data_IF_750614790729
#
_entry.id   IF_750614790729
#
_cell.length_a   1.000
_cell.length_b   1.000
_cell.length_c   1.000
_cell.angle_alpha   90.00
_cell.angle_beta   90.00
_cell.angle_gamma   90.00
#
_symmetry.space_group_name_H-M   'P 1'
#
loop_
_entity.id
_entity.type
_entity.pdbx_description
1 polymer ?
#
# COMPACT_ATOMS: atom_id res chain seq x y z
N UNK A 1 -12.24 10.90 -6.06
CA UNK A 1 -10.53 11.88 -5.66
C UNK A 1 -9.95 11.58 -6.17
N UNK A 2 -9.09 10.43 -6.12
CA UNK A 2 -7.69 9.93 -6.72
C UNK A 2 -8.22 9.71 -8.69
N UNK A 3 -9.05 10.34 -8.91
CA UNK A 3 -9.58 9.85 -10.33
C UNK A 3 -9.29 11.45 -10.89
N UNK A 4 -9.90 12.62 -9.88
CA UNK A 4 -9.82 13.75 -10.83
C UNK A 4 -9.23 15.04 -9.54
N UNK A 5 -8.45 15.95 -10.14
CA UNK A 5 -7.36 16.59 -9.56
C UNK A 5 -8.38 17.61 -9.07
N UNK A 6 -8.98 18.16 -7.94
CA UNK A 6 -9.82 19.21 -8.09
C UNK A 6 -8.52 19.94 -7.05
N UNK A 7 -8.42 21.62 -7.65
CA UNK A 7 -7.54 22.51 -6.84
C UNK A 7 -8.15 22.69 -5.21
N UNK A 8 -9.44 22.64 -4.96
CA UNK A 8 -10.13 22.98 -3.49
C UNK A 8 -10.69 21.30 -3.10
N UNK A 9 -10.73 21.06 -2.05
CA UNK A 9 -11.60 19.82 -1.89
C UNK A 9 -12.87 20.07 -2.04
N UNK A 10 -13.32 21.25 -1.90
CA UNK A 10 -15.01 21.66 -1.78
C UNK A 10 -15.47 21.47 -3.49
N UNK A 11 -14.51 21.76 -4.24
CA UNK A 11 -14.73 21.72 -5.56
C UNK A 11 -15.63 19.77 -5.79
N UNK A 12 -15.13 18.78 -5.11
CA UNK A 12 -15.61 17.98 -5.34
C UNK A 12 -17.12 17.71 -5.23
N UNK A 13 -17.69 19.11 -4.24
CA UNK A 13 -19.35 18.91 -3.99
C UNK A 13 -19.56 19.93 -4.29
N UNK A 14 -19.59 20.98 -5.44
CA UNK A 14 -19.73 21.99 -6.23
C UNK A 14 -19.92 21.81 -7.56
N UNK A 15 -18.90 21.53 -8.28
CA UNK A 15 -18.66 21.43 -9.42
C UNK A 15 -18.80 19.85 -9.90
N UNK A 16 -20.18 19.98 -11.21
CA UNK A 16 -20.64 18.71 -11.49
C UNK A 16 -19.39 19.07 -12.89
N UNK A 17 -18.21 18.26 -12.55
CA UNK A 17 -17.18 18.01 -13.46
C UNK A 17 -17.63 16.60 -14.08
N UNK A 18 -18.40 16.58 -15.38
CA UNK A 18 -18.00 15.13 -16.13
C UNK A 18 -16.67 15.17 -16.96
N UNK A 19 -16.45 14.36 -16.11
CA UNK A 19 -14.96 13.87 -16.55
C UNK A 19 -15.39 12.45 -17.43
N UNK A 20 -15.43 11.93 -18.12
CA UNK A 20 -15.69 10.55 -19.22
C UNK A 20 -16.70 10.27 -18.26
N UNK A 21 -17.36 10.69 -18.35
CA UNK A 21 -19.13 10.02 -17.78
C UNK A 21 -18.93 9.09 -16.10
N UNK A 22 -18.35 9.90 -15.48
CA UNK A 22 -18.28 9.98 -13.91
C UNK A 22 -18.75 11.07 -13.21
N UNK A 23 -20.13 11.61 -13.12
CA UNK A 23 -20.20 12.63 -12.20
C UNK A 23 -19.49 12.99 -10.69
N UNK A 24 -19.03 14.25 -10.69
CA UNK A 24 -18.81 14.21 -9.35
C UNK A 24 -19.70 15.07 -8.20
N UNK A 25 -21.04 14.26 -8.31
CA UNK A 25 -21.72 14.92 -7.59
C UNK A 25 -21.97 14.51 -6.30
N UNK A 26 -21.09 14.58 -5.81
CA UNK A 26 -20.28 14.19 -4.17
C UNK A 26 -21.28 14.43 -3.03
N UNK A 27 -22.22 15.43 -3.25
CA UNK A 27 -23.27 15.75 -2.36
C UNK A 27 -24.41 14.91 -2.17
N UNK A 28 -24.48 13.90 -3.75
CA UNK A 28 -25.61 13.00 -3.49
C UNK A 28 -25.14 11.87 -2.99
N UNK A 29 -24.02 11.89 -2.68
CA UNK A 29 -23.52 10.25 -1.33
C UNK A 29 -23.33 11.28 -0.12
N UNK A 30 -22.93 12.06 0.49
CA UNK A 30 -22.54 12.92 1.27
C UNK A 30 -22.20 14.30 1.31
N UNK A 31 -22.91 15.04 2.38
CA UNK A 31 -22.42 16.30 2.46
C UNK A 31 -20.95 16.45 3.01
N UNK A 32 -20.56 17.85 1.82
CA UNK A 32 -19.20 18.52 2.33
C UNK A 32 -19.01 18.41 4.10
N UNK A 33 -19.95 18.51 4.74
CA UNK A 33 -19.70 19.18 6.25
C UNK A 33 -19.74 17.91 6.58
N UNK A 34 -20.20 16.66 6.42
CA UNK A 34 -20.34 15.14 7.02
C UNK A 34 -18.71 14.59 6.42
N UNK A 35 -18.44 14.94 5.73
CA UNK A 35 -17.03 14.51 5.17
C UNK A 35 -15.90 15.23 5.70
N UNK A 36 -15.58 16.55 6.24
CA UNK A 36 -14.84 17.31 6.95
C UNK A 36 -15.20 16.38 8.03
N UNK A 37 -16.42 16.27 8.85
CA UNK A 37 -16.55 15.95 10.18
C UNK A 37 -15.68 14.41 10.27
N UNK A 38 -16.22 13.65 8.93
CA UNK A 38 -15.28 12.22 9.61
C UNK A 38 -13.90 12.44 9.45
N UNK A 39 -13.46 13.50 8.62
CA UNK A 39 -12.29 13.04 8.46
C UNK A 39 -11.29 13.56 9.26
N UNK A 40 -12.19 14.66 10.10
CA UNK A 40 -11.34 15.76 11.84
C UNK A 40 -11.34 14.59 12.74
N UNK A 41 -12.70 13.65 12.94
CA UNK A 41 -12.41 13.01 14.19
C UNK A 41 -11.96 11.37 13.57
N UNK A 42 -11.31 11.25 12.53
CA UNK A 42 -11.45 9.66 11.93
C UNK A 42 -9.76 9.14 12.77
N UNK A 43 -9.95 7.87 13.80
CA UNK A 43 -9.18 7.73 14.73
C UNK A 43 -8.32 6.09 14.21
N UNK A 44 -7.89 5.72 13.92
CA UNK A 44 -7.26 4.25 13.53
C UNK A 44 -6.94 3.57 14.70
N UNK A 45 -6.99 3.81 16.12
CA UNK A 45 -6.87 2.81 17.29
C UNK A 45 -8.48 4.04 18.25
N UNK A 46 -8.71 2.99 19.21
CA UNK A 46 -8.96 3.24 20.72
C UNK A 46 -8.11 3.07 21.50
N UNK A 47 -6.95 2.67 21.14
CA UNK A 47 -5.94 3.23 22.25
C UNK A 47 -5.33 4.05 23.13
N UNK A 48 -5.50 4.16 24.18
CA UNK A 48 -4.86 5.74 24.83
C UNK A 48 -3.75 6.38 24.06
N UNK A 49 -3.15 7.27 24.41
CA UNK A 49 -1.59 7.55 23.85
C UNK A 49 -0.86 7.00 24.57
N UNK A 50 0.44 6.54 24.10
CA UNK A 50 1.08 5.73 25.04
C UNK A 50 2.89 5.96 24.51
N UNK A 51 3.79 5.17 24.88
CA UNK A 51 5.31 5.31 24.64
C UNK A 51 5.32 5.00 23.22
N UNK A 52 4.61 4.08 22.58
CA UNK A 52 4.98 3.67 21.34
C UNK A 52 4.61 4.46 20.58
N UNK A 53 5.78 5.25 19.48
CA UNK A 53 5.95 6.37 18.78
C UNK A 53 4.84 5.80 17.22
N UNK A 54 4.48 4.32 17.09
CA UNK A 54 3.29 4.85 15.95
C UNK A 54 2.02 4.37 16.95
N UNK A 55 1.54 4.41 18.32
CA UNK A 55 1.01 3.88 18.92
C UNK A 55 -0.79 4.42 17.79
N UNK A 56 -0.60 6.17 17.96
CA UNK A 56 -1.94 6.16 16.78
C UNK A 56 -2.50 5.32 15.28
N UNK A 57 -1.61 4.53 14.96
CA UNK A 57 -1.71 3.35 13.90
C UNK A 57 -1.56 2.15 13.79
N UNK A 58 -0.85 1.91 15.56
CA UNK A 58 -0.43 0.33 15.36
C UNK A 58 -1.61 -0.29 15.59
N UNK A 59 -2.84 -0.29 15.81
CA UNK A 59 -3.77 -1.09 16.22
C UNK A 59 -4.32 -1.37 14.60
N UNK A 60 -4.35 -0.63 13.88
CA UNK A 60 -5.07 -0.83 12.29
C UNK A 60 -4.04 -1.13 11.75
N UNK A 61 -2.51 -0.51 11.70
CA UNK A 61 -1.49 -1.42 11.45
C UNK A 61 -1.37 -2.50 10.99
N UNK A 62 -1.48 -3.27 12.42
CA UNK A 62 -1.87 -4.71 12.85
C UNK A 62 -3.05 -5.81 12.34
N UNK A 63 -3.85 -4.92 12.69
CA UNK A 63 -5.41 -5.88 12.11
C UNK A 63 -5.37 -6.04 10.25
N UNK A 64 -4.36 -4.54 9.30
CA UNK A 64 -4.17 -4.70 8.04
C UNK A 64 -2.79 -5.65 7.66
N UNK A 65 -1.69 -5.77 8.00
CA UNK A 65 -1.11 -6.98 8.26
C UNK A 65 -1.70 -8.01 8.71
N UNK A 66 -2.50 -8.54 9.15
CA UNK A 66 -3.13 -9.91 9.96
C UNK A 66 -4.29 -9.98 8.52
N UNK A 67 -4.65 -9.21 8.18
CA UNK A 67 -5.26 -9.42 6.82
C UNK A 67 -5.00 -9.91 5.67
N UNK A 68 -4.01 -9.13 5.34
CA UNK A 68 -2.72 -9.77 4.03
C UNK A 68 -2.58 -10.93 4.44
N UNK A 69 -2.08 -11.38 5.67
CA UNK A 69 -1.17 -12.94 6.06
C UNK A 69 -2.96 -13.91 5.71
N UNK A 70 -4.01 -13.53 6.26
CA UNK A 70 -4.70 -13.96 5.66
C UNK A 70 -5.25 -14.56 5.16
N UNK A 71 -5.47 -13.85 3.80
CA UNK A 71 -6.01 -13.94 2.41
C UNK A 71 -5.22 -14.29 1.51
N UNK A 72 -3.60 -13.60 1.53
CA UNK A 72 -3.03 -14.16 0.55
C UNK A 72 -2.00 -14.81 0.68
N UNK A 73 -1.72 -16.25 -0.64
CA UNK A 73 -0.84 -17.06 -0.71
C UNK A 73 0.37 -16.58 -1.47
N UNK A 74 1.48 -15.98 -0.86
CA UNK A 74 2.48 -15.61 -1.51
C UNK A 74 2.95 -17.32 -2.35
N UNK A 75 3.75 -16.51 -3.76
CA UNK A 75 4.79 -17.70 -4.68
C UNK A 75 5.92 -17.16 -4.10
N UNK A 76 6.94 -18.27 -4.66
CA UNK A 76 8.30 -18.62 -4.31
C UNK A 76 9.20 -17.33 -4.10
N UNK A 77 8.54 -16.07 -4.74
CA UNK A 77 9.68 -15.34 -5.04
C UNK A 77 9.10 -13.98 -4.59
N UNK A 78 10.10 -13.71 -3.37
CA UNK A 78 9.62 -12.26 -2.65
C UNK A 78 10.68 -11.27 -3.12
N UNK A 79 10.55 -10.29 -2.43
CA UNK A 79 10.96 -8.92 -2.93
C UNK A 79 10.75 -7.96 -1.30
N UNK A 80 12.06 -7.79 -1.01
CA UNK A 80 12.25 -6.48 0.39
C UNK A 80 12.54 -5.42 0.06
N UNK A 81 11.82 -4.44 0.12
CA UNK A 81 12.43 -3.25 -0.27
C UNK A 81 11.71 -1.66 1.04
N UNK A 82 12.04 -0.63 0.52
CA UNK A 82 11.73 0.75 1.20
C UNK A 82 10.49 1.20 0.89
N UNK A 83 9.17 1.53 1.06
CA UNK A 83 7.69 2.13 0.88
C UNK A 83 7.95 3.09 1.70
N UNK A 84 8.00 4.59 1.28
CA UNK A 84 7.58 5.92 1.58
C UNK A 84 6.05 6.10 1.94
N UNK A 85 5.98 6.42 2.93
CA UNK A 85 4.08 7.47 3.10
C UNK A 85 4.77 8.83 3.09
N UNK A 86 5.20 9.67 2.10
CA UNK A 86 5.55 10.52 2.31
C UNK A 86 4.26 12.01 2.49
N UNK A 87 4.96 13.35 3.38
CA UNK A 87 4.47 14.27 3.88
C UNK A 87 5.11 15.17 4.77
N UNK A 88 5.33 16.27 4.46
CA UNK A 88 5.76 17.41 4.89
C UNK A 88 4.96 17.27 6.17
N UNK A 89 5.80 17.03 7.52
CA UNK A 89 4.75 17.58 8.94
C UNK A 89 6.08 16.87 9.90
N UNK A 90 5.82 17.66 10.93
CA UNK A 90 6.97 16.88 11.94
C UNK A 90 6.33 15.69 12.80
N UNK A 91 7.36 14.31 12.42
CA UNK A 91 7.13 13.29 13.40
C UNK A 91 7.87 13.79 14.68
N UNK A 92 6.97 14.00 15.98
CA UNK A 92 8.03 14.65 17.07
C UNK A 92 9.39 13.08 17.41
N UNK A 93 10.33 13.77 17.34
CA UNK A 93 11.71 13.43 17.70
C UNK A 93 12.32 13.20 16.56
N UNK A 94 12.21 13.04 15.35
CA UNK A 94 12.95 12.86 13.78
C UNK A 94 13.77 14.25 13.68
N UNK A 95 14.83 14.34 12.94
CA UNK A 95 15.74 15.51 12.87
C UNK A 95 15.69 15.86 11.19
N UNK A 96 14.99 14.92 10.34
CA UNK A 96 14.27 14.90 9.15
C UNK A 96 13.08 14.80 9.14
N UNK A 97 11.63 15.68 9.27
CA UNK A 97 10.48 15.36 9.14
C UNK A 97 9.60 15.43 7.89
N UNK A 98 9.98 14.27 7.38
CA UNK A 98 9.90 13.94 5.68
C UNK A 98 8.83 12.40 5.59
N UNK A 99 7.65 12.39 6.22
CA UNK A 99 6.62 10.87 5.90
C UNK A 99 7.37 10.01 7.11
N UNK A 100 6.81 8.68 6.97
CA UNK A 100 6.81 7.30 7.56
C UNK A 100 7.59 6.65 6.45
N UNK A 101 8.36 6.39 6.80
CA UNK A 101 9.12 4.75 6.14
C UNK A 101 8.78 3.29 6.40
N UNK A 102 8.45 2.70 5.57
CA UNK A 102 8.30 1.40 6.03
C UNK A 102 9.38 0.31 5.61
N UNK A 103 9.73 -0.43 5.99
CA UNK A 103 10.23 -1.84 5.23
C UNK A 103 9.00 -2.57 4.98
N UNK A 104 8.95 -2.69 3.74
CA UNK A 104 7.96 -3.83 3.06
C UNK A 104 8.02 -5.08 2.12
N UNK A 105 7.51 -6.02 2.11
CA UNK A 105 7.67 -7.60 1.60
C UNK A 105 6.65 -7.01 0.51
N UNK A 106 6.41 -7.92 -0.52
CA UNK A 106 5.78 -7.72 -1.82
C UNK A 106 6.16 -9.23 -2.25
N UNK A 107 5.43 -9.83 -2.73
CA UNK A 107 4.86 -10.99 -3.90
C UNK A 107 5.50 -10.60 -5.42
N UNK A 108 6.82 -11.30 -5.69
CA UNK A 108 7.05 -10.05 -7.00
C UNK A 108 6.37 -10.64 -8.27
N UNK A 109 5.80 -12.30 -8.34
CA UNK A 109 5.06 -12.65 -9.82
C UNK A 109 3.49 -12.11 -9.73
N UNK A 110 2.63 -12.05 -8.69
CA UNK A 110 1.57 -11.52 -8.61
C UNK A 110 1.76 -9.79 -8.54
N UNK A 111 2.85 -9.41 -7.47
CA UNK A 111 3.03 -7.91 -7.48
C UNK A 111 1.63 -7.49 -6.57
N UNK A 112 1.49 -8.23 -4.95
CA UNK A 112 1.03 -8.30 -4.04
C UNK A 112 1.76 -7.34 -2.59
N UNK A 113 1.84 -6.40 -1.90
CA UNK A 113 2.13 -5.94 -0.80
C UNK A 113 1.49 -6.95 0.06
N UNK A 114 2.72 -8.02 0.66
CA UNK A 114 1.99 -9.27 1.92
C UNK A 114 2.17 -8.38 3.46
N UNK A 115 3.12 -7.33 3.25
CA UNK A 115 3.83 -6.70 5.07
C UNK A 115 4.43 -5.86 4.86
N UNK A 116 3.70 -4.90 6.02
CA UNK A 116 4.83 -3.40 6.36
C UNK A 116 5.16 -3.22 7.42
N UNK A 117 6.87 -3.12 7.36
CA UNK A 117 7.24 -2.63 8.86
C UNK A 117 7.66 -1.55 9.36
N UNK A 118 7.30 -0.48 10.08
CA UNK A 118 7.43 1.17 10.32
C UNK A 118 8.59 1.00 10.65
N UNK A 119 9.42 1.85 10.02
CA UNK A 119 10.63 2.55 10.37
C UNK A 119 10.52 3.27 11.84
N UNK A 120 10.99 3.14 13.02
CA UNK A 120 10.62 3.64 14.16
C UNK A 120 12.00 4.77 14.29
N UNK A 121 12.14 5.53 15.69
CA UNK A 121 13.40 5.85 15.86
C UNK A 121 13.92 4.73 16.17
N UNK A 122 15.50 5.31 16.34
CA UNK A 122 16.35 4.02 17.12
C UNK A 122 15.93 3.82 18.89
N UNK A 123 15.43 4.66 19.32
CA UNK A 123 15.52 3.83 20.60
C UNK A 123 13.66 3.10 20.99
N UNK A 124 13.12 2.64 20.00
CA UNK A 124 12.15 2.05 19.86
C UNK A 124 12.68 0.35 18.80
N UNK A 125 13.26 1.11 17.82
CA UNK A 125 14.15 -0.04 16.88
C UNK A 125 14.32 -1.23 17.44
N UNK A 126 15.41 -0.63 18.73
CA UNK A 126 16.13 -1.61 19.43
C UNK A 126 15.53 -2.31 20.02
N UNK A 127 14.02 -2.17 20.70
CA UNK A 127 12.99 -2.68 21.25
C UNK A 127 12.46 -3.54 20.29
N UNK A 128 12.05 -4.08 18.98
CA UNK A 128 11.57 -4.44 18.27
C UNK A 128 12.13 -6.07 18.32
N UNK A 129 11.05 -7.02 17.78
CA UNK A 129 11.79 -8.66 17.80
C UNK A 129 12.81 -8.84 16.54
N UNK A 130 13.81 -9.40 17.54
CA UNK A 130 14.96 -9.71 16.80
C UNK A 130 15.80 -8.67 16.61
N UNK A 131 15.69 -7.54 17.06
CA UNK A 131 16.78 -6.63 16.83
C UNK A 131 17.67 -6.59 18.03
N UNK A 132 17.59 -7.18 18.88
CA UNK A 132 18.62 -8.04 20.29
C UNK A 132 19.41 -8.76 19.70
N UNK A 133 19.52 -9.53 18.37
CA UNK A 133 19.98 -10.69 17.57
C UNK A 133 20.70 -10.85 16.74
N UNK A 134 20.14 -9.42 15.92
CA UNK A 134 20.79 -9.29 14.07
C UNK A 134 20.73 -8.16 14.00
N UNK A 135 21.14 -7.91 13.18
CA UNK A 135 21.63 -6.66 12.44
C UNK A 135 20.35 -5.70 11.68
N UNK A 136 19.88 -4.74 11.54
CA UNK A 136 18.66 -3.98 11.34
C UNK A 136 17.52 -4.64 10.38
N UNK A 137 18.81 -4.68 9.20
CA UNK A 137 18.16 -4.92 7.93
C UNK A 137 17.57 -6.69 8.24
N UNK A 138 18.03 -7.99 8.39
CA UNK A 138 18.07 -8.86 8.65
C UNK A 138 16.89 -9.24 9.65
N UNK A 139 17.21 -8.36 10.98
CA UNK A 139 15.62 -8.02 12.08
C UNK A 139 14.63 -7.91 11.33
N UNK A 140 14.63 -6.66 10.40
CA UNK A 140 13.53 -6.30 9.37
C UNK A 140 13.02 -7.43 8.87
N UNK A 141 13.72 -8.19 7.78
CA UNK A 141 13.43 -9.35 7.17
C UNK A 141 12.98 -10.31 7.81
N UNK A 142 13.40 -11.26 9.11
CA UNK A 142 12.73 -11.88 10.05
C UNK A 142 11.00 -11.30 10.37
N UNK A 143 11.15 -10.14 11.03
CA UNK A 143 9.65 -9.50 11.24
C UNK A 143 8.93 -9.59 9.96
N UNK A 144 9.29 -9.48 9.25
CA UNK A 144 8.83 -9.11 7.63
C UNK A 144 7.93 -10.84 7.61
N UNK A 145 8.87 -11.82 7.40
CA UNK A 145 8.66 -12.96 6.95
C UNK A 145 7.88 -14.13 8.01
N UNK A 146 7.85 -13.27 9.23
CA UNK A 146 7.25 -14.47 10.06
C UNK A 146 6.23 -14.66 10.29
N UNK A 147 5.12 -14.32 9.67
CA UNK A 147 3.86 -14.89 9.46
C UNK A 147 3.65 -15.86 8.29
N UNK A 148 4.85 -16.24 7.52
CA UNK A 148 4.49 -16.97 6.22
C UNK A 148 5.37 -18.34 6.53
N UNK A 149 4.89 -19.21 7.16
CA UNK A 149 5.69 -20.53 7.54
C UNK A 149 5.87 -21.09 6.24
N UNK A 150 7.17 -21.99 6.17
CA UNK A 150 7.57 -22.98 5.77
C UNK A 150 7.47 -23.74 4.21
N UNK A 151 7.05 -22.88 3.29
CA UNK A 151 6.93 -23.52 1.79
C UNK A 151 7.17 -22.94 0.95
N UNK A 152 8.26 -21.77 1.55
CA UNK A 152 9.40 -20.97 0.55
C UNK A 152 10.14 -21.89 0.68
N UNK A 153 10.74 -22.62 -0.86
CA UNK A 153 11.86 -23.57 -1.10
C UNK A 153 13.32 -22.72 0.02
N UNK A 154 13.70 -23.59 0.56
CA UNK A 154 14.77 -22.74 1.50
C UNK A 154 16.22 -23.51 0.68
N UNK A 155 15.72 -24.33 -0.47
CA UNK A 155 17.22 -24.25 -1.72
C UNK A 155 17.51 -23.06 -2.56
N UNK A 156 18.25 -22.07 -1.83
CA UNK A 156 18.68 -21.19 -2.93
C UNK A 156 20.16 -21.99 -2.98
N UNK A 157 20.06 -23.22 -2.68
CA UNK A 157 21.75 -23.63 -2.88
C UNK A 157 21.93 -24.55 -4.83
N UNK A 158 20.65 -24.66 -5.48
CA UNK A 158 19.95 -25.15 -6.86
C UNK A 158 20.53 -23.85 -7.62
N UNK A 159 20.50 -22.08 -7.04
CA UNK A 159 20.83 -21.28 -7.89
C UNK A 159 22.32 -20.78 -8.04
N UNK A 160 23.02 -21.27 -7.57
CA UNK A 160 24.49 -21.34 -7.52
C UNK A 160 25.35 -22.37 -8.21
N UNK A 161 24.27 -23.11 -8.97
CA UNK A 161 25.43 -24.18 -10.03
C UNK A 161 25.11 -23.94 -11.56
N UNK A 162 26.14 -22.98 -11.58
CA UNK A 162 27.16 -22.50 -12.98
C UNK A 162 26.47 -22.94 -14.26
N UNK A 163 25.36 -21.93 -14.23
CA UNK A 163 24.52 -21.35 -15.36
C UNK A 163 24.86 -19.82 -15.67
N UNK A 164 25.35 -19.73 -17.02
CA UNK A 164 25.69 -18.74 -17.50
C UNK A 164 24.87 -17.77 -17.99
N UNK A 165 23.73 -17.02 -18.23
CA UNK A 165 22.82 -16.48 -19.25
C UNK A 165 23.55 -15.61 -19.93
N UNK A 166 22.92 -15.83 -21.32
CA UNK A 166 23.43 -14.82 -22.29
C UNK A 166 22.52 -13.61 -22.83
N UNK A 167 22.44 -12.40 -22.74
CA UNK A 167 21.48 -11.70 -22.93
C UNK A 167 22.05 -10.55 -24.00
N UNK A 168 21.59 -10.57 -25.54
CA UNK A 168 22.09 -9.63 -26.18
C UNK A 168 21.13 -8.22 -26.40
N UNK A 169 22.01 -7.53 -26.34
CA UNK A 169 21.12 -5.82 -26.54
C UNK A 169 22.63 -5.51 -27.55
N UNK A 170 21.96 -5.47 -28.69
CA UNK A 170 22.74 -4.35 -29.83
C UNK A 170 24.55 -5.96 -30.17
N UNK A 171 24.25 -6.77 -30.35
CA UNK A 171 25.58 -7.80 -30.89
C UNK A 171 26.09 -8.10 -29.94
N UNK A 172 26.87 -7.83 -28.73
CA UNK A 172 26.86 -7.49 -27.60
C UNK A 172 26.66 -8.50 -26.60
N UNK A 173 27.12 -9.89 -26.78
CA UNK A 173 26.98 -10.76 -25.63
C UNK A 173 27.80 -11.15 -23.97
N UNK A 174 26.94 -10.42 -23.06
CA UNK A 174 27.93 -10.42 -21.84
C UNK A 174 28.01 -11.78 -20.82
N UNK A 175 28.75 -12.50 -20.63
CA UNK A 175 28.53 -13.93 -19.70
C UNK A 175 28.39 -13.09 -18.55
N UNK A 176 27.25 -13.65 -17.67
CA UNK A 176 26.90 -13.36 -16.19
C UNK A 176 26.16 -14.56 -15.63
N UNK A 177 26.35 -14.94 -14.28
CA UNK A 177 25.39 -16.08 -13.47
C UNK A 177 23.95 -15.30 -13.88
N UNK A 178 23.40 -16.30 -14.14
CA UNK A 178 21.62 -16.28 -14.02
C UNK A 178 21.06 -15.82 -12.71
N UNK A 179 21.96 -15.67 -11.98
CA UNK A 179 21.27 -15.53 -10.14
C UNK A 179 20.99 -13.43 -10.79
N UNK A 180 21.97 -13.00 -11.78
CA UNK A 180 21.72 -11.93 -11.79
C UNK A 180 20.20 -11.32 -12.74
N UNK A 181 20.32 -12.19 -13.34
CA UNK A 181 19.11 -12.48 -14.09
C UNK A 181 17.56 -12.44 -13.70
N UNK A 182 17.72 -13.62 -12.98
CA UNK A 182 16.76 -13.45 -12.03
C UNK A 182 16.55 -12.58 -10.65
N UNK A 183 18.08 -12.26 -10.15
CA UNK A 183 17.84 -10.71 -9.28
C UNK A 183 17.05 -9.36 -10.29
N UNK A 184 17.63 -9.32 -11.55
CA UNK A 184 16.99 -8.27 -11.98
C UNK A 184 15.54 -8.20 -12.25
N UNK A 185 14.91 -9.37 -12.99
CA UNK A 185 13.60 -9.73 -12.51
C UNK A 185 12.62 -9.43 -12.06
N UNK A 186 13.17 -9.42 -10.25
CA UNK A 186 12.52 -9.57 -9.51
C UNK A 186 12.63 -8.80 -8.60
N UNK A 187 13.90 -7.65 -8.43
CA UNK A 187 14.22 -6.81 -7.81
C UNK A 187 12.99 -5.31 -7.46
N UNK A 188 12.67 -4.67 -8.71
CA UNK A 188 11.79 -4.19 -9.01
C UNK A 188 10.06 -4.02 -8.34
N UNK A 189 9.76 -5.16 -7.79
CA UNK A 189 8.25 -5.15 -7.09
C UNK A 189 7.84 -3.93 -6.58
N UNK A 190 9.06 -3.72 -5.84
CA UNK A 190 8.37 -2.67 -4.26
C UNK A 190 8.38 -1.04 -5.16
N UNK A 191 9.47 -1.57 -6.37
CA UNK A 191 9.38 0.22 -6.97
C UNK A 191 8.27 0.49 -7.60
N UNK A 192 7.73 -0.52 -8.58
CA UNK A 192 6.78 -0.82 -9.61
C UNK A 192 5.27 -0.89 -8.87
N UNK A 193 5.37 -0.44 -7.43
CA UNK A 193 4.26 -0.87 -6.25
C UNK A 193 4.41 0.96 -5.98
N UNK A 194 5.45 1.58 -5.40
CA UNK A 194 5.61 2.84 -5.30
C UNK A 194 5.26 3.75 -6.30
N UNK A 195 5.46 3.35 -7.42
CA UNK A 195 4.87 3.92 -8.85
C UNK A 195 3.87 3.79 -8.91
N UNK A 196 3.03 2.79 -8.77
CA UNK A 196 1.64 2.64 -8.91
C UNK A 196 0.53 3.32 -7.99
N UNK A 197 1.05 3.36 -6.90
CA UNK A 197 0.49 4.31 -5.80
C UNK A 197 1.11 6.32 -6.07
N UNK A 198 1.87 6.47 -6.55
CA UNK A 198 2.67 7.93 -6.73
C UNK A 198 2.55 8.31 -7.88
N UNK A 199 2.62 7.61 -8.80
CA UNK A 199 2.84 8.26 -10.49
C UNK A 199 2.09 8.87 -10.93
N UNK A 200 0.65 8.51 -10.19
CA UNK A 200 -1.00 9.33 -10.72
C UNK A 200 -1.45 9.76 -9.68
N UNK A 201 -2.79 10.22 -9.47
CA UNK A 201 -3.06 11.34 -8.43
C UNK A 201 -3.67 10.25 -7.16
N UNK A 202 -2.81 10.57 -6.62
CA UNK A 202 -3.05 8.95 -5.32
C UNK A 202 -3.62 9.99 -4.27
N UNK A 203 -3.90 8.74 -2.98
CA UNK A 203 -4.86 9.11 -2.12
C UNK A 203 -3.48 10.54 -1.48
N UNK A 204 -2.31 10.33 -0.79
CA UNK A 204 -1.60 11.51 -0.58
C UNK A 204 -1.69 12.94 -1.06
N UNK A 205 -2.19 12.85 -2.97
CA UNK A 205 -2.00 14.39 -3.44
C UNK A 205 -3.41 14.75 -2.80
N UNK A 206 -4.60 13.99 -2.55
CA UNK A 206 -6.10 14.47 -2.61
C UNK A 206 -6.83 14.43 -0.89
N UNK A 207 -5.85 13.42 0.12
CA UNK A 207 -6.25 14.14 1.89
C UNK A 207 -5.18 14.67 2.04
N UNK A 208 -4.42 16.26 1.29
CA UNK A 208 -4.05 16.99 1.69
C UNK A 208 -4.27 17.22 3.40
N UNK A 209 -4.42 16.57 4.09
CA UNK A 209 -3.98 16.82 5.56
C UNK A 209 -3.04 17.14 6.42
N UNK A 210 -3.23 17.98 7.53
CA UNK A 210 -2.38 18.50 8.25
C UNK A 210 -1.71 16.89 9.60
N UNK A 211 -2.47 16.21 9.36
CA UNK A 211 -2.27 15.30 10.93
C UNK A 211 -1.57 13.99 10.18
N UNK A 212 -0.65 13.76 10.95
CA UNK A 212 -0.17 12.32 10.63
C UNK A 212 -1.05 10.93 10.43
N UNK A 213 -2.12 11.14 11.08
CA UNK A 213 -3.32 9.83 11.15
C UNK A 213 -4.11 9.87 9.65
N UNK A 214 -4.54 10.79 9.00
CA UNK A 214 -5.28 11.13 7.78
C UNK A 214 -3.86 10.28 6.62
N UNK A 215 -2.42 10.64 6.99
CA UNK A 215 -1.58 10.29 6.00
C UNK A 215 -1.21 9.11 6.16
N UNK A 216 -1.17 8.53 7.14
CA UNK A 216 -1.48 7.23 7.19
C UNK A 216 -2.65 6.08 7.13
N UNK A 217 -3.23 6.97 7.27
CA UNK A 217 -4.76 6.14 6.68
C UNK A 217 -4.97 6.38 4.85
N UNK A 218 -4.17 7.04 4.62
CA UNK A 218 -4.25 7.18 2.81
C UNK A 218 -2.86 6.16 2.63
N UNK A 219 -1.83 6.57 3.07
CA UNK A 219 -1.49 5.66 2.96
C UNK A 219 -1.42 3.59 2.63
N UNK A 220 -2.59 3.44 3.40
CA UNK A 220 -3.16 1.81 3.73
C UNK A 220 -4.11 2.13 2.61
N UNK A 221 -5.02 2.63 2.62
CA UNK A 221 -5.67 2.93 1.12
C UNK A 221 -5.33 2.82 0.23
N UNK A 222 -4.33 3.04 -0.34
CA UNK A 222 -3.35 3.41 -1.43
C UNK A 222 -2.85 1.81 -1.71
N UNK A 223 -2.08 1.21 -0.02
CA UNK A 223 -1.70 -0.07 -0.52
C UNK A 223 -2.80 -1.17 -0.62
N UNK A 224 -3.67 -1.01 -0.32
CA UNK A 224 -5.06 -2.13 -0.40
C UNK A 224 -5.61 -2.05 -1.99
N UNK A 225 -5.84 -0.36 -2.58
CA UNK A 225 -6.09 -0.21 -4.40
C UNK A 225 -5.01 -0.80 -4.72
N UNK A 226 -3.75 -0.98 -4.60
CA UNK A 226 -2.93 -1.18 -5.92
C UNK A 226 -3.00 -3.12 -5.39
N UNK A 227 -2.76 -3.10 -4.70
CA UNK A 227 -2.52 -4.99 -3.95
C UNK A 227 -4.52 -5.07 -4.49
N UNK A 228 -5.54 -4.56 -4.70
CA UNK A 228 -7.16 -4.85 -5.65
C UNK A 228 -6.46 -5.08 -6.79
N UNK A 229 -5.84 -3.67 -7.08
CA UNK A 229 -5.41 -4.06 -8.60
C UNK A 229 -4.83 -4.59 -9.15
N UNK A 230 -3.59 -5.19 -8.75
CA UNK A 230 -2.57 -5.89 -9.27
C UNK A 230 -3.71 -8.10 -9.09
N UNK A 231 -4.02 -7.71 -7.88
CA UNK A 231 -4.91 -9.14 -8.22
C UNK A 231 -6.10 -9.27 -8.90
N UNK A 232 -7.16 -8.16 -8.97
CA UNK A 232 -7.69 -8.25 -10.38
C UNK A 232 -7.58 -8.35 -11.43
N UNK A 233 -6.43 -7.52 -12.39
CA UNK A 233 -5.76 -8.35 -13.42
C UNK A 233 -5.01 -9.39 -13.03
N UNK A 234 -4.60 -9.82 -12.39
CA UNK A 234 -3.44 -11.34 -12.37
C UNK A 234 -5.29 -12.40 -12.09
N UNK A 235 -6.34 -12.55 -11.45
CA UNK A 235 -7.13 -13.44 -11.40
C UNK A 235 -8.34 -13.43 -11.74
N UNK A 236 -8.96 -12.21 -12.75
CA UNK A 236 -10.13 -12.12 -12.91
C UNK A 236 -10.05 -12.33 -14.87
N UNK A 237 -10.27 -13.23 -15.57
CA UNK A 237 -10.43 -13.56 -16.98
C UNK A 237 -10.51 -12.07 -17.83
N UNK A 238 -9.99 -12.32 -18.35
CA UNK A 238 -10.03 -11.01 -19.59
C UNK A 238 -9.40 -9.70 -19.24
N UNK A 239 -8.93 -9.88 -17.81
CA UNK A 239 -8.29 -8.07 -17.27
C UNK A 239 -7.02 -7.90 -17.25
N UNK A 240 -6.02 -8.98 -17.71
CA UNK A 240 -4.92 -8.27 -17.34
C UNK A 240 -4.18 -7.28 -18.00
N UNK A 241 -4.93 -6.60 -18.86
CA UNK A 241 -4.37 -5.54 -19.89
C UNK A 241 -4.71 -4.56 -19.34
N UNK A 242 -5.87 -3.81 -18.32
CA UNK A 242 -6.70 -3.52 -17.67
C UNK A 242 -5.77 -2.29 -17.20
N UNK A 243 -5.90 -0.75 -17.34
CA UNK A 243 -4.97 0.08 -16.77
C UNK A 243 -5.53 0.57 -15.42
N UNK A 244 -5.00 1.12 -14.79
CA UNK A 244 -4.93 1.38 -13.12
C UNK A 244 -6.16 2.30 -13.00
N UNK A 245 -6.24 3.36 -14.36
CA UNK A 245 -7.65 4.28 -14.13
C UNK A 245 -9.05 3.71 -14.65
N UNK A 246 -9.17 2.82 -15.17
CA UNK A 246 -10.14 1.68 -15.88
C UNK A 246 -10.91 0.92 -14.26
N UNK A 247 -9.89 0.31 -13.74
CA UNK A 247 -9.97 -0.43 -12.65
C UNK A 247 -10.64 0.60 -10.85
N UNK A 248 -9.80 1.58 -11.25
CA UNK A 248 -10.24 2.98 -10.30
C UNK A 248 -11.75 3.27 -10.30
N UNK A 249 -12.06 3.60 -11.79
CA UNK A 249 -13.47 3.59 -11.95
C UNK A 249 -14.59 2.93 -11.59
N UNK A 250 -14.42 1.61 -11.73
CA UNK A 250 -15.37 0.62 -11.26
C UNK A 250 -14.93 0.43 -10.08
N UNK A 251 -13.80 0.59 -9.31
CA UNK A 251 -14.02 0.46 -7.44
C UNK A 251 -14.73 1.32 -7.54
N UNK A 252 -14.48 2.75 -7.83
CA UNK A 252 -15.52 3.90 -7.27
C UNK A 252 -17.07 3.46 -7.50
N UNK A 253 -17.76 2.54 -8.18
CA UNK A 253 -18.74 2.52 -9.16
C UNK A 253 -19.78 1.29 -7.78
N UNK A 254 -18.52 0.31 -7.42
CA UNK A 254 -19.37 -0.50 -6.83
C UNK A 254 -19.07 -0.42 -5.51
N UNK A 255 -18.27 0.66 -4.80
CA UNK A 255 -18.55 1.19 -3.80
C UNK A 255 -19.64 1.92 -3.58
N UNK A 256 -20.16 2.69 -4.71
CA UNK A 256 -21.04 3.55 -4.50
C UNK A 256 -22.71 2.97 -4.74
N UNK A 257 -22.20 2.20 -5.23
CA UNK A 257 -23.43 1.16 -5.09
C UNK A 257 -24.02 0.14 -4.12
N UNK A 258 -22.81 -0.44 -3.65
CA UNK A 258 -23.08 -0.65 -2.00
C UNK A 258 -23.50 0.06 -1.57
N UNK A 259 -23.03 1.76 -1.54
CA UNK A 259 -23.63 2.20 -0.51
C UNK A 259 -25.24 2.35 -0.61
N UNK A 260 -26.13 2.79 -2.15
CA UNK A 260 -26.91 3.03 -2.60
C UNK A 260 -28.38 1.93 -3.02
N UNK A 261 -27.05 0.54 -2.91
CA UNK A 261 -28.50 -0.55 -3.08
C UNK A 261 -29.05 -0.93 -2.11
N UNK A 262 -28.68 -1.21 -0.86
CA UNK A 262 -29.50 -1.42 0.71
C UNK A 262 -29.36 -0.47 1.80
N UNK A 263 -28.74 0.24 2.15
CA UNK A 263 -29.08 0.76 3.43
C UNK A 263 -29.54 1.86 4.23
N UNK A 264 -30.06 2.68 2.87
CA UNK A 264 -30.84 3.92 3.27
C UNK A 264 -32.44 3.99 3.50
N UNK A 265 -32.66 2.31 2.56
CA UNK A 265 -34.60 2.09 3.17
C UNK A 265 -34.22 1.42 4.54
N UNK A 266 -33.53 0.49 4.83
CA UNK A 266 -33.52 -0.20 5.86
C UNK A 266 -32.84 0.51 7.30
N UNK A 267 -31.83 1.55 7.25
CA UNK A 267 -31.64 2.46 8.31
C UNK A 267 -32.32 3.10 8.98
N UNK A 268 -33.44 3.58 7.81
CA UNK A 268 -34.80 4.20 8.33
C UNK A 268 -35.89 3.33 9.08
N UNK A 269 -36.00 2.27 8.82
CA UNK A 269 -36.54 1.14 9.56
C UNK A 269 -36.31 1.28 10.96
N UNK A 270 -35.12 1.56 11.31
CA UNK A 270 -34.49 1.40 12.42
C UNK A 270 -34.47 2.24 13.19
N UNK A 271 -34.63 3.30 12.87
CA UNK A 271 -34.77 4.78 13.95
C UNK A 271 -36.57 4.99 14.41
#
# INVERSE_FOLDING_TARGET
MTYVKCTDICDYWFIKQETARVSLAFDQYMSHQRFRNIIKYLTLTDVLANEDPFHFARQFHNAFNENLAKVILPGPYLCMDESMCQWMGKIPKKPHPIGCEFKALADTQINLFLRLDPTEPSEYAIKKNFSDQYPATVASMLRLHRYWPKNIPHDITDALENTYGSIGVNDVKFHRPVVFDKYNEFRLAIDIFNNLRDNTLSYHDVLVLKCSVDRIFAFYLSVAEVNSFSAYCQFVPGKKNMKHVNFRKQLARSIFDCYSDKTIAERIKKR
#
